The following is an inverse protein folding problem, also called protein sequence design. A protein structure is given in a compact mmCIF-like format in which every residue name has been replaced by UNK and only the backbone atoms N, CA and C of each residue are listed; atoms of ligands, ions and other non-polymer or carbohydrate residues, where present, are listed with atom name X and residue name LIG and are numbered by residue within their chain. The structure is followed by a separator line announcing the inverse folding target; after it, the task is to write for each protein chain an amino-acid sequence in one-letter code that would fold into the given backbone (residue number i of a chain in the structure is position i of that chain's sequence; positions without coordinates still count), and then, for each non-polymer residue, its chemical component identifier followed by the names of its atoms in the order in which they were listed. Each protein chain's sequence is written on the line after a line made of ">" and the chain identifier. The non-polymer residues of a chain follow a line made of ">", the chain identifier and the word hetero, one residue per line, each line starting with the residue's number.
data_IF_549077258786
#
_entry.id   IF_549077258786
#
_cell.length_a   1.000
_cell.length_b   1.000
_cell.length_c   1.000
_cell.angle_alpha   90.00
_cell.angle_beta   90.00
_cell.angle_gamma   90.00
#
_symmetry.space_group_name_H-M   'P 1'
#
loop_
_entity.id
_entity.type
_entity.pdbx_description
1 polymer ?
#
# COMPACT_ATOMS: atom_id res chain seq x y z
N UNK A 1 0.44 3.82 -11.60
CA UNK A 1 1.07 2.54 -11.27
C UNK A 1 0.47 1.32 -11.89
N UNK A 2 1.37 0.99 -12.15
CA UNK A 2 0.95 -0.72 -13.12
C UNK A 2 1.10 -1.50 -11.96
N UNK A 3 1.98 -1.97 -11.70
CA UNK A 3 2.08 -2.82 -10.42
C UNK A 3 2.64 -2.30 -8.98
N UNK A 4 2.28 -3.30 -8.27
CA UNK A 4 2.34 -2.96 -6.51
C UNK A 4 2.90 -4.65 -6.20
N UNK A 5 4.16 -4.88 -5.70
CA UNK A 5 4.26 -5.56 -5.42
C UNK A 5 4.57 -5.39 -3.74
N UNK A 6 4.01 -5.82 -2.33
CA UNK A 6 4.16 -6.06 -1.43
C UNK A 6 5.43 -7.04 -0.81
N UNK A 7 6.45 -6.44 -0.43
CA UNK A 7 7.68 -7.40 -0.47
C UNK A 7 7.42 -7.94 1.05
N UNK A 8 7.38 -7.06 2.51
CA UNK A 8 7.54 -7.58 3.40
C UNK A 8 6.05 -6.54 4.62
N UNK A 9 6.04 -7.68 5.45
CA UNK A 9 5.05 -7.01 6.37
C UNK A 9 5.34 -7.60 8.18
N UNK A 10 5.68 -6.44 8.29
CA UNK A 10 6.12 -6.77 10.19
C UNK A 10 5.27 -5.67 11.05
N UNK A 11 4.89 -6.21 12.33
CA UNK A 11 3.92 -5.62 13.11
C UNK A 11 5.23 -4.10 14.10
N UNK A 12 4.68 -3.22 13.76
CA UNK A 12 5.60 -1.98 14.24
C UNK A 12 5.39 -1.71 15.75
N UNK A 13 4.40 -1.95 16.28
CA UNK A 13 4.09 -2.03 17.66
C UNK A 13 2.37 -2.80 17.33
N UNK A 14 2.08 -3.46 18.92
CA UNK A 14 0.49 -4.04 19.26
C UNK A 14 -0.70 -3.60 18.27
N UNK A 15 -0.48 -2.42 17.36
CA UNK A 15 -1.03 -1.88 17.08
C UNK A 15 -1.70 -1.14 15.34
N UNK A 16 -0.36 -1.08 15.11
CA UNK A 16 0.08 -1.19 13.59
C UNK A 16 0.98 -1.97 12.95
N UNK A 17 0.97 -2.01 12.08
CA UNK A 17 1.54 -2.84 10.94
C UNK A 17 2.50 -1.92 9.80
N UNK A 18 3.50 -1.83 9.34
CA UNK A 18 4.06 -1.66 8.52
C UNK A 18 4.60 -2.78 7.22
N UNK A 19 4.12 -2.14 6.09
CA UNK A 19 3.98 -2.41 4.96
C UNK A 19 5.22 -2.52 3.93
N UNK A 20 5.54 -2.89 3.50
CA UNK A 20 6.55 -2.41 2.67
C UNK A 20 6.37 -2.60 1.32
N UNK A 21 6.57 -1.91 0.35
CA UNK A 21 6.02 -2.30 -1.22
C UNK A 21 7.28 -1.57 -1.72
N UNK A 22 7.31 -1.98 -3.34
CA UNK A 22 7.51 -1.99 -4.44
C UNK A 22 6.94 -1.63 -5.59
N UNK A 23 6.45 -0.23 -6.00
CA UNK A 23 5.98 0.31 -6.96
C UNK A 23 6.06 0.43 -8.06
N UNK A 24 5.90 0.32 -9.38
CA UNK A 24 6.14 0.31 -10.63
C UNK A 24 5.28 0.48 -11.59
N UNK A 25 5.64 1.69 -12.38
CA UNK A 25 5.22 2.88 -13.14
C UNK A 25 5.60 2.51 -14.31
N UNK A 26 4.48 3.17 -15.37
CA UNK A 26 4.50 2.73 -16.45
C UNK A 26 5.57 2.78 -17.63
N UNK A 27 6.48 3.62 -17.18
CA UNK A 27 7.70 4.28 -17.84
C UNK A 27 9.28 3.52 -17.26
N UNK A 28 8.69 2.11 -16.42
CA UNK A 28 9.82 1.57 -15.68
C UNK A 28 10.37 2.07 -14.65
N UNK A 29 10.45 3.15 -14.05
CA UNK A 29 10.64 3.73 -13.21
C UNK A 29 9.45 2.87 -11.47
N UNK A 30 10.32 2.85 -10.47
CA UNK A 30 9.80 2.33 -9.20
C UNK A 30 10.11 3.04 -8.18
N UNK A 31 9.46 2.66 -7.19
CA UNK A 31 9.27 3.65 -5.88
C UNK A 31 9.48 2.14 -4.99
N UNK A 32 10.02 2.76 -3.69
CA UNK A 32 10.52 1.44 -2.52
C UNK A 32 9.68 2.07 -1.53
N UNK A 33 9.32 2.30 -0.63
CA UNK A 33 8.33 2.64 0.49
C UNK A 33 7.87 1.43 1.17
N UNK A 34 7.15 2.29 2.41
CA UNK A 34 6.67 1.57 3.24
C UNK A 34 4.99 2.95 4.06
N UNK A 35 4.13 1.91 3.76
CA UNK A 35 2.74 2.43 4.18
C UNK A 35 2.25 1.90 6.17
N UNK A 36 1.75 2.47 7.05
CA UNK A 36 1.70 2.13 8.39
C UNK A 36 0.03 2.27 8.36
N UNK A 37 -0.38 0.62 8.53
CA UNK A 37 -2.24 0.27 9.09
C UNK A 37 -2.10 -0.15 10.36
N UNK A 38 -2.95 0.53 10.56
CA UNK A 38 -3.59 -0.16 12.07
C UNK A 38 -3.54 -1.82 11.83
N UNK A 39 -3.44 -2.62 13.18
CA UNK A 39 -3.88 -3.89 12.90
C UNK A 39 -4.80 -4.49 12.47
N UNK A 40 -5.76 -4.24 13.20
CA UNK A 40 -7.17 -4.21 12.98
C UNK A 40 -7.71 -3.95 11.71
N UNK A 41 -7.43 -3.03 11.35
CA UNK A 41 -7.61 -2.99 9.31
C UNK A 41 -7.43 -3.92 9.36
N UNK A 42 -5.96 -4.23 9.04
CA UNK A 42 -5.06 -5.19 8.44
C UNK A 42 -5.98 -6.53 8.66
N UNK A 43 -6.16 -6.97 9.84
CA UNK A 43 -7.09 -8.20 9.75
C UNK A 43 -8.37 -8.48 9.08
N UNK A 44 -8.69 -7.12 8.85
CA UNK A 44 -10.13 -7.30 8.39
C UNK A 44 -10.10 -7.12 7.04
N UNK A 45 -8.77 -7.36 6.25
CA UNK A 45 -8.79 -7.28 5.06
C UNK A 45 -8.55 -8.42 4.30
N UNK A 46 -9.20 -8.83 3.01
CA UNK A 46 -8.85 -9.61 2.26
C UNK A 46 -7.21 -9.34 1.57
N UNK A 47 -6.90 -10.47 0.94
CA UNK A 47 -5.31 -9.82 0.53
C UNK A 47 -5.37 -9.08 -1.17
N UNK A 48 -6.41 -9.76 -1.35
CA UNK A 48 -6.84 -8.32 -2.79
C UNK A 48 -6.89 -7.08 -2.56
N UNK A 49 -8.25 -6.82 -1.38
CA UNK A 49 -8.34 -5.48 -0.65
C UNK A 49 -7.23 -5.09 0.07
N UNK A 50 -6.05 -5.44 0.74
CA UNK A 50 -4.81 -5.17 1.27
C UNK A 50 -4.35 -4.60 -0.11
N UNK A 51 -3.82 -5.04 -0.97
CA UNK A 51 -3.22 -4.32 -2.14
C UNK A 51 -4.20 -2.97 -2.58
N UNK A 52 -4.92 -2.55 -3.06
CA UNK A 52 -5.83 -1.72 -3.29
C UNK A 52 -6.14 -0.21 -2.16
N UNK A 53 -5.51 -1.29 -0.79
CA UNK A 53 -5.84 0.13 0.21
C UNK A 53 -4.51 -0.04 0.44
N UNK A 54 -3.09 -0.66 0.35
CA UNK A 54 -1.87 -0.17 0.23
C UNK A 54 -1.77 0.91 -1.03
N UNK A 55 -2.16 0.78 -2.04
CA UNK A 55 -2.28 2.11 -3.02
C UNK A 55 -3.00 3.37 -3.39
N UNK A 56 -4.20 3.22 -2.00
CA UNK A 56 -4.60 4.17 -1.89
C UNK A 56 -4.36 5.04 -1.12
N UNK A 57 -3.35 4.89 -0.09
CA UNK A 57 -2.73 5.24 1.06
C UNK A 57 -1.27 5.61 0.51
N UNK A 58 -1.04 4.86 -0.74
CA UNK A 58 0.69 5.49 -1.35
C UNK A 58 0.07 7.01 -1.79
N UNK A 59 -1.12 6.92 -2.65
CA UNK A 59 -1.35 8.45 -3.24
C UNK A 59 -1.96 8.82 -2.25
N UNK A 60 -2.19 8.98 -0.89
CA UNK A 60 -2.80 9.96 -0.22
C UNK A 60 -1.70 10.21 0.28
N UNK A 61 -0.66 9.81 0.60
CA UNK A 61 0.60 10.21 1.34
C UNK A 61 1.78 10.74 -0.23
N UNK A 62 1.38 10.98 -1.27
CA UNK A 62 2.23 11.49 -2.08
C UNK A 62 1.42 13.06 -2.15
N UNK A 63 0.24 13.24 -1.73
CA UNK A 63 -0.99 14.22 -2.20
C UNK A 63 -1.58 14.21 -3.05
N UNK A 64 -1.96 12.81 -4.31
CA UNK A 64 -2.61 13.07 -4.66
C UNK A 64 -4.04 12.22 -4.77
N UNK A 65 -4.71 12.03 -5.72
CA UNK A 65 -6.36 11.76 -5.37
C UNK A 65 -6.05 10.35 -6.40
N UNK A 66 -6.39 9.28 -6.10
CA UNK A 66 -7.38 8.03 -6.27
C UNK A 66 -8.30 8.34 -7.42
N UNK A 67 -8.30 7.97 -8.83
CA UNK A 67 -8.87 8.04 -9.61
C UNK A 67 -9.53 6.98 -9.77
N UNK A 68 -10.80 6.79 -9.28
CA UNK A 68 -11.59 5.30 -9.61
C UNK A 68 -11.95 5.69 -10.94
N UNK A 69 -10.88 4.50 -12.39
CA UNK A 69 -11.38 4.26 -13.42
C UNK A 69 -12.71 3.65 -13.66
N UNK A 70 -13.68 4.58 -14.30
CA UNK A 70 -15.29 3.74 -14.33
C UNK A 70 -15.71 2.39 -14.87
#
# INVERSE_FOLDING_TARGET
>A
MNDLQITNMVLTDTSNRKINYTATYSDGTHIEGFVTMAEGDYEALSFKDLKAKVQSLIVTNLGGTVNKEA
#
